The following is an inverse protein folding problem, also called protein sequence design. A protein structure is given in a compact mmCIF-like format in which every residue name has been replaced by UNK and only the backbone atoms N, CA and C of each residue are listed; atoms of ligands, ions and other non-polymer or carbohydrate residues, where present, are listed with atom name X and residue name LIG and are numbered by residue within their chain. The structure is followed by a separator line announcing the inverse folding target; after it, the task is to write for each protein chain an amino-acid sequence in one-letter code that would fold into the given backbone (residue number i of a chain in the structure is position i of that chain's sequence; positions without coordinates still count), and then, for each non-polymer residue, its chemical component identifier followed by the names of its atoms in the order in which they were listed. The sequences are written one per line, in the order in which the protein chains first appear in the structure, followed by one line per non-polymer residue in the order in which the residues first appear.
data_IF_954822920534
#
_entry.id   IF_954822920534
#
_cell.length_a   1.000
_cell.length_b   1.000
_cell.length_c   1.000
_cell.angle_alpha   90.00
_cell.angle_beta   90.00
_cell.angle_gamma   90.00
#
_symmetry.space_group_name_H-M   'P 1'
#
loop_
_entity.id
_entity.type
_entity.pdbx_description
1 polymer ?
#
# COMPACT_ATOMS: atom_id res chain seq x y z
N UNK A 1 -0.81 2.76 -18.22
CA UNK A 1 -0.98 1.67 -17.40
C UNK A 1 0.68 1.27 -17.11
N UNK A 2 1.64 1.54 -17.58
CA UNK A 2 3.13 0.97 -17.29
C UNK A 2 3.86 1.85 -16.26
N UNK A 3 3.20 2.98 -15.95
CA UNK A 3 3.73 3.29 -14.36
C UNK A 3 2.98 3.28 -12.85
N UNK A 4 1.45 2.90 -12.99
CA UNK A 4 0.97 2.67 -12.26
C UNK A 4 1.16 1.59 -11.11
N UNK A 5 1.60 0.28 -11.84
CA UNK A 5 2.11 -0.71 -11.34
C UNK A 5 3.54 -0.95 -10.30
N UNK A 6 4.21 0.10 -11.32
CA UNK A 6 5.78 -0.06 -10.40
C UNK A 6 5.68 0.97 -9.66
N UNK A 7 4.73 2.05 -9.56
CA UNK A 7 4.36 2.88 -8.17
C UNK A 7 4.07 2.27 -7.16
N UNK A 8 2.71 1.39 -7.64
CA UNK A 8 1.91 0.67 -6.18
C UNK A 8 2.98 -0.43 -5.43
N UNK A 9 3.98 -1.39 -6.43
CA UNK A 9 5.11 -1.74 -5.76
C UNK A 9 6.11 -0.92 -4.98
N UNK A 10 6.22 0.28 -5.03
CA UNK A 10 7.35 1.39 -4.75
C UNK A 10 6.50 1.70 -3.50
N UNK A 11 5.19 1.87 -3.79
CA UNK A 11 4.46 2.35 -2.19
C UNK A 11 4.74 1.37 -1.18
N UNK A 12 4.09 0.41 -1.69
CA UNK A 12 4.37 -1.18 -0.72
C UNK A 12 5.61 -1.46 -0.07
N UNK A 13 7.02 -1.55 -1.11
CA UNK A 13 8.21 -1.70 -0.65
C UNK A 13 8.54 -0.50 0.09
N UNK A 14 8.14 0.42 0.45
CA UNK A 14 8.23 2.12 1.22
C UNK A 14 7.67 1.60 2.47
N UNK A 15 6.03 1.12 2.57
CA UNK A 15 5.57 1.12 3.44
C UNK A 15 5.90 -0.50 4.00
N UNK A 16 6.48 -1.04 3.48
CA UNK A 16 7.64 -2.40 4.37
C UNK A 16 8.64 -1.64 5.12
N UNK A 17 9.42 -1.09 4.36
CA UNK A 17 10.62 -0.69 5.09
C UNK A 17 10.20 0.57 6.16
N UNK A 18 9.50 0.87 5.90
CA UNK A 18 9.02 1.63 7.21
C UNK A 18 8.54 0.72 8.34
N UNK A 19 7.58 -0.47 8.68
CA UNK A 19 7.52 -1.41 9.03
C UNK A 19 8.74 -2.14 10.09
N UNK A 20 10.12 -2.17 8.70
CA UNK A 20 11.18 -3.14 9.48
C UNK A 20 12.25 -1.79 9.93
N UNK A 21 12.00 -0.52 9.84
CA UNK A 21 13.12 0.30 10.47
C UNK A 21 13.33 0.59 11.88
N UNK A 22 14.23 0.96 12.36
CA UNK A 22 14.16 1.07 13.77
C UNK A 22 14.19 3.01 14.12
N UNK A 23 13.91 3.23 13.43
CA UNK A 23 12.80 4.76 13.49
C UNK A 23 11.40 4.85 13.74
N UNK A 24 10.84 4.10 14.95
CA UNK A 24 9.58 4.03 15.16
C UNK A 24 9.28 5.34 16.48
N UNK A 25 10.28 5.27 17.21
CA UNK A 25 10.07 5.95 18.50
C UNK A 25 11.97 6.13 19.14
N UNK A 26 11.93 7.18 19.76
CA UNK A 26 13.13 7.18 20.50
C UNK A 26 12.93 7.33 21.99
N UNK A 27 13.94 6.61 22.83
CA UNK A 27 14.12 6.40 23.78
C UNK A 27 15.27 6.59 24.40
N UNK A 28 15.18 7.60 25.06
CA UNK A 28 17.22 7.77 25.56
C UNK A 28 18.27 8.16 24.32
N UNK A 29 17.53 8.95 23.10
CA UNK A 29 18.20 9.57 22.76
C UNK A 29 18.42 8.57 21.47
N UNK A 30 18.25 6.99 21.41
CA UNK A 30 17.97 5.95 20.67
C UNK A 30 16.93 5.49 20.36
N UNK A 31 17.01 5.67 18.36
CA UNK A 31 16.26 5.20 17.59
C UNK A 31 15.65 3.54 17.71
N UNK A 32 14.09 3.06 18.12
CA UNK A 32 14.11 1.60 18.08
C UNK A 32 12.67 1.65 16.97
N UNK A 33 12.90 0.35 16.38
CA UNK A 33 11.75 -0.32 15.72
C UNK A 33 10.40 -0.54 16.41
N UNK A 34 9.58 -0.85 15.95
CA UNK A 34 8.50 -1.87 16.42
C UNK A 34 8.66 -3.71 16.19
N UNK A 35 9.41 -3.70 15.09
CA UNK A 35 10.35 -5.48 15.22
C UNK A 35 11.80 -5.15 15.50
N UNK A 36 12.13 -6.08 16.27
CA UNK A 36 11.24 -7.49 17.07
C UNK A 36 11.02 -6.56 18.60
N UNK A 37 9.25 -7.39 18.44
CA UNK A 37 8.66 -6.44 19.72
C UNK A 37 9.42 -6.24 20.99
N UNK A 38 9.13 -4.77 21.18
CA UNK A 38 9.48 -4.29 22.83
C UNK A 38 8.27 -4.75 23.43
N UNK A 39 8.83 -5.45 25.22
CA UNK A 39 7.69 -5.65 25.57
C UNK A 39 6.34 -4.52 25.93
N UNK A 40 7.22 -3.74 26.02
CA UNK A 40 5.61 -2.48 26.21
C UNK A 40 5.23 -1.80 25.29
N UNK A 41 5.26 -2.00 23.81
CA UNK A 41 4.19 -1.54 22.87
C UNK A 41 4.06 -3.19 22.11
N UNK A 42 2.75 -3.99 23.32
CA UNK A 42 2.51 -4.80 22.75
C UNK A 42 1.23 -4.51 22.16
N UNK A 43 1.30 -4.00 20.54
CA UNK A 43 -0.08 -3.91 19.93
C UNK A 43 -0.43 -4.70 19.50
N UNK A 44 -1.68 -5.61 19.25
CA UNK A 44 -2.31 -6.46 18.69
C UNK A 44 -2.59 -6.31 16.83
N UNK A 45 -2.37 -4.71 16.73
CA UNK A 45 -1.93 -4.51 15.08
C UNK A 45 -0.86 -4.71 14.36
N UNK A 46 0.41 -5.24 15.28
CA UNK A 46 1.46 -5.46 14.50
C UNK A 46 1.39 -6.68 13.86
N UNK A 47 1.02 -7.77 13.88
CA UNK A 47 0.69 -8.57 13.03
C UNK A 47 -0.13 -8.58 11.98
N UNK A 48 -1.65 -7.72 12.11
CA UNK A 48 -2.34 -6.96 11.49
C UNK A 48 -1.34 -6.92 10.05
N UNK A 49 -0.52 -5.84 10.47
CA UNK A 49 0.25 -4.97 9.77
C UNK A 49 1.23 -5.82 8.42
N UNK A 50 1.79 -6.80 9.37
CA UNK A 50 2.23 -7.90 8.52
C UNK A 50 1.88 -8.58 7.36
N UNK A 51 0.75 -9.35 8.50
CA UNK A 51 -0.22 -10.31 7.24
C UNK A 51 -0.61 -9.40 6.17
N UNK A 52 -0.99 -8.01 5.93
CA UNK A 52 -1.31 -7.11 5.33
C UNK A 52 0.05 -6.92 3.91
N UNK A 53 1.25 -6.75 4.66
CA UNK A 53 1.88 -6.84 3.88
C UNK A 53 2.98 -8.05 3.18
N UNK A 54 2.55 -8.93 3.39
CA UNK A 54 2.89 -10.58 3.44
C UNK A 54 1.81 -10.62 1.83
N UNK A 55 0.41 -10.50 2.44
CA UNK A 55 -0.74 -10.93 1.51
C UNK A 55 -0.46 -10.07 -0.35
N UNK A 56 -0.09 -8.98 0.22
CA UNK A 56 0.20 -7.68 -1.07
C UNK A 56 1.53 -8.21 -1.65
N UNK A 57 2.42 -8.82 -1.21
CA UNK A 57 3.73 -8.80 -1.87
C UNK A 57 3.07 -10.67 -3.06
N UNK A 58 2.36 -11.71 -2.05
CA UNK A 58 2.08 -12.65 -2.39
C UNK A 58 1.26 -12.04 -4.18
N UNK A 59 0.30 -10.87 -3.71
CA UNK A 59 -0.49 -11.11 -4.76
C UNK A 59 0.34 -10.01 -6.11
N UNK A 60 1.40 -8.94 -5.69
CA UNK A 60 1.87 -8.28 -6.20
C UNK A 60 2.86 -9.29 -7.49
N UNK A 61 3.52 -10.04 -6.64
CA UNK A 61 4.13 -11.33 -7.27
C UNK A 61 3.27 -12.14 -7.92
N UNK A 62 2.32 -12.72 -7.94
CA UNK A 62 1.53 -13.33 -9.21
C UNK A 62 0.87 -12.70 -10.34
N UNK A 63 0.29 -11.46 -9.92
CA UNK A 63 0.01 -10.48 -11.17
C UNK A 63 0.39 -9.71 -12.31
N UNK A 64 1.58 -9.40 -11.34
CA UNK A 64 2.15 -8.63 -12.24
C UNK A 64 3.11 -9.13 -13.86
N UNK A 65 3.63 -10.59 -13.31
CA UNK A 65 3.79 -11.24 -14.63
C UNK A 65 3.03 -11.34 -15.83
N UNK A 66 1.99 -12.31 -15.61
CA UNK A 66 0.47 -12.49 -16.63
C UNK A 66 0.14 -10.96 -16.96
N UNK A 67 -0.19 -9.87 -16.34
CA UNK A 67 -0.45 -9.14 -16.96
C UNK A 67 0.41 -8.36 -17.55
N UNK A 68 2.30 -8.38 -17.59
CA UNK A 68 2.60 -7.66 -18.43
C UNK A 68 2.61 -8.67 -19.62
N UNK A 69 2.31 -10.18 -19.91
CA UNK A 69 2.39 -10.55 -20.87
C UNK A 69 1.27 -10.84 -22.00
N UNK A 70 0.10 -9.84 -21.52
CA UNK A 70 -0.85 -9.90 -22.24
C UNK A 70 -1.27 -8.56 -22.41
N UNK A 71 -1.18 -7.17 -21.85
CA UNK A 71 -1.16 -6.13 -22.67
C UNK A 71 -0.25 -5.91 -24.01
N UNK A 72 0.60 -6.42 -23.87
CA UNK A 72 1.70 -6.49 -25.10
C UNK A 72 1.14 -6.23 -26.51
N UNK A 73 -0.15 -7.38 -26.18
CA UNK A 73 -0.82 -7.96 -27.42
C UNK A 73 -2.17 -7.39 -28.04
N UNK A 74 -2.81 -6.60 -27.18
CA UNK A 74 -4.04 -6.27 -27.59
C UNK A 74 -4.65 -5.02 -27.36
N UNK A 75 -4.14 -4.07 -26.66
CA UNK A 75 -4.67 -2.88 -26.58
C UNK A 75 -5.63 -2.40 -25.34
N UNK A 76 -6.81 -1.93 -25.71
CA UNK A 76 -7.52 -1.07 -24.57
C UNK A 76 -8.82 -2.24 -24.48
N UNK A 77 -8.49 -2.96 -23.54
CA UNK A 77 -9.75 -4.24 -23.54
C UNK A 77 -10.70 -4.36 -22.17
N UNK A 78 -11.41 -5.28 -21.88
CA UNK A 78 -11.82 -5.70 -20.65
C UNK A 78 -11.04 -6.25 -19.82
N UNK A 79 -10.07 -6.77 -19.89
CA UNK A 79 -8.88 -7.34 -19.44
C UNK A 79 -8.47 -5.67 -18.29
N UNK A 80 -7.73 -4.78 -19.38
CA UNK A 80 -7.25 -3.66 -19.19
C UNK A 80 -7.92 -3.02 -17.41
N UNK A 81 -9.44 -3.04 -17.64
CA UNK A 81 -10.50 -2.81 -16.99
C UNK A 81 -10.31 -3.91 -15.51
N UNK A 82 -10.28 -5.17 -15.60
CA UNK A 82 -9.78 -5.87 -14.69
C UNK A 82 -8.79 -5.53 -13.86
N UNK A 83 -7.95 -5.45 -14.42
CA UNK A 83 -6.55 -5.27 -14.07
C UNK A 83 -6.88 -3.61 -13.02
N UNK A 84 -7.24 -2.76 -13.67
CA UNK A 84 -7.17 -1.90 -12.74
C UNK A 84 -7.96 -1.61 -11.71
N UNK A 85 -9.08 -2.39 -11.88
CA UNK A 85 -10.09 -3.16 -10.67
C UNK A 85 -9.26 -3.81 -9.64
N UNK A 86 -8.25 -4.55 -10.27
CA UNK A 86 -7.31 -5.46 -8.79
C UNK A 86 -6.31 -4.08 -8.27
N UNK A 87 -5.95 -3.60 -9.26
CA UNK A 87 -4.82 -2.70 -8.39
C UNK A 87 -5.38 -1.39 -7.79
N UNK A 88 -6.82 -1.34 -7.97
CA UNK A 88 -7.53 -0.36 -6.86
C UNK A 88 -7.80 -1.48 -5.81
N UNK A 89 -8.26 -2.58 -5.74
CA UNK A 89 -8.35 -3.20 -4.37
C UNK A 89 -6.98 -3.29 -3.77
N UNK A 90 -6.23 -3.62 -4.59
CA UNK A 90 -5.21 -3.56 -3.57
C UNK A 90 -4.51 -2.40 -3.05
N UNK A 91 -4.48 -1.13 -3.71
CA UNK A 91 -4.26 0.10 -3.15
C UNK A 91 -5.39 0.19 -1.90
N UNK A 92 -6.53 0.22 -1.88
CA UNK A 92 -7.33 -0.03 -0.71
C UNK A 92 -7.02 -0.51 0.54
N UNK A 93 -6.70 -2.02 0.25
CA UNK A 93 -6.13 -2.94 1.56
C UNK A 93 -4.88 -2.20 1.83
N UNK A 94 -4.05 -1.64 0.82
CA UNK A 94 -2.88 -0.61 1.57
C UNK A 94 -2.93 0.26 2.17
N UNK A 95 -3.74 0.95 2.29
CA UNK A 95 -4.63 2.44 2.97
C UNK A 95 -5.10 2.14 4.31
N UNK A 96 -6.14 1.12 4.01
CA UNK A 96 -7.15 0.41 5.24
C UNK A 96 -6.56 0.01 6.37
N UNK A 97 -5.45 -0.93 5.98
CA UNK A 97 -4.63 -2.09 6.93
C UNK A 97 -3.48 -1.27 7.30
N UNK A 98 -2.70 -0.63 6.71
CA UNK A 98 -1.50 0.17 7.44
C UNK A 98 -2.09 1.62 8.04
N UNK A 99 -3.08 2.58 7.41
CA UNK A 99 -3.19 3.58 8.50
C UNK A 99 -3.66 3.58 9.45
N UNK A 100 -4.32 2.25 9.71
CA UNK A 100 -4.96 1.97 10.96
C UNK A 100 -4.23 1.66 12.24
N UNK A 101 -3.17 0.59 11.66
CA UNK A 101 -2.29 -0.14 12.72
C UNK A 101 -1.30 1.42 12.93
N UNK A 102 -0.76 2.12 12.24
CA UNK A 102 -0.04 3.32 12.18
C UNK A 102 -0.77 4.17 13.01
N UNK A 103 -1.85 4.72 13.08
CA UNK A 103 -2.33 5.50 14.19
C UNK A 103 -2.23 5.01 15.72
N UNK A 104 -2.78 3.31 15.26
CA UNK A 104 -3.40 2.79 17.09
C UNK A 104 -1.69 2.90 17.86
N UNK A 105 -0.51 2.32 16.88
CA UNK A 105 0.62 2.38 17.51
C UNK A 105 1.63 3.79 17.97
N UNK A 106 1.12 4.74 16.86
CA UNK A 106 1.76 5.82 17.57
C UNK A 106 0.75 6.55 18.55
N UNK A 107 -0.62 6.52 18.50
CA UNK A 107 -1.49 6.73 20.02
C UNK A 107 -1.07 5.77 21.24
N UNK A 108 -0.44 4.43 20.66
CA UNK A 108 -0.07 3.60 22.20
C UNK A 108 1.30 4.02 22.37
N UNK A 109 2.32 4.42 21.72
CA UNK A 109 3.52 5.09 21.90
C UNK A 109 3.51 6.51 22.84
N UNK A 110 2.50 7.59 21.89
CA UNK A 110 2.25 8.42 23.09
C UNK A 110 1.36 8.53 24.46
N UNK A 111 0.60 7.28 24.76
CA UNK A 111 -0.35 6.84 26.02
C UNK A 111 1.18 6.84 26.97
N UNK A 112 2.15 6.04 26.48
CA UNK A 112 3.26 5.81 27.96
C UNK A 112 3.65 7.23 28.27
N UNK A 113 3.89 7.15 29.72
CA UNK A 113 4.16 8.35 29.94
C UNK A 113 5.51 8.94 30.40
N UNK A 114 6.43 7.85 29.70
CA UNK A 114 7.85 8.27 29.74
C UNK A 114 8.53 9.21 28.37
N UNK A 115 9.27 9.63 28.10
CA UNK A 115 9.65 10.87 27.29
C UNK A 115 9.89 9.57 26.10
N UNK A 116 9.25 9.80 25.72
CA UNK A 116 8.89 8.95 24.12
C UNK A 116 8.53 10.18 23.05
N UNK A 117 10.19 9.77 22.03
CA UNK A 117 10.36 11.30 20.91
C UNK A 117 9.31 9.73 19.87
N UNK A 118 8.48 10.77 18.60
CA UNK A 118 8.20 10.01 17.57
C UNK A 118 9.46 9.98 16.88
N UNK A 119 9.32 8.91 16.05
CA UNK A 119 10.22 8.55 14.95
C UNK A 119 9.79 9.18 13.55
N UNK A 120 10.45 9.27 13.04
CA UNK A 120 10.06 9.47 11.05
C UNK A 120 9.79 8.12 10.53
N UNK A 121 9.08 7.17 11.25
CA UNK A 121 8.41 6.30 10.45
C UNK A 121 7.50 5.88 10.55
N UNK A 122 6.58 6.28 11.12
CA UNK A 122 5.02 6.33 11.33
C UNK A 122 4.24 7.71 10.27
N UNK A 123 5.68 9.04 9.96
CA UNK A 123 5.25 9.72 8.83
C UNK A 123 5.34 9.28 7.82
N UNK A 124 6.26 8.39 7.36
CA UNK A 124 7.52 7.76 6.16
C UNK A 124 5.83 6.69 5.67
N UNK A 125 5.69 5.72 6.80
CA UNK A 125 4.02 4.97 6.24
C UNK A 125 2.95 5.56 6.03
N UNK A 126 2.79 6.65 6.50
CA UNK A 126 1.59 7.74 6.37
C UNK A 126 1.34 8.46 4.72
N UNK A 127 3.09 8.82 3.96
CA UNK A 127 3.37 9.09 3.28
C UNK A 127 3.19 8.33 2.02
N UNK A 128 3.68 6.68 2.49
CA UNK A 128 3.30 5.78 1.11
C UNK A 128 2.34 5.26 1.10
N UNK A 129 0.87 5.59 1.99
CA UNK A 129 -0.15 5.31 1.78
C UNK A 129 -0.88 6.32 1.23
N UNK A 130 -0.54 7.85 1.38
CA UNK A 130 -1.23 9.17 0.33
C UNK A 130 -0.71 8.68 -0.82
N UNK A 131 0.52 8.06 -1.31
CA UNK A 131 0.65 7.55 -2.85
C UNK A 131 -0.28 6.62 -3.33
N UNK A 132 -0.24 5.35 -2.19
CA UNK A 132 -1.11 4.49 -2.57
C UNK A 132 -2.80 4.93 -2.82
N UNK A 133 -3.27 5.46 -2.28
CA UNK A 133 -4.37 6.62 -2.15
C UNK A 133 -4.45 7.39 -3.85
N UNK A 134 -3.49 7.80 -3.76
CA UNK A 134 -3.49 8.54 -5.45
C UNK A 134 -3.72 7.20 -6.47
N UNK A 135 -2.80 6.44 -6.05
CA UNK A 135 -3.02 5.64 -7.18
C UNK A 135 -4.39 4.77 -7.57
N UNK A 136 -4.97 4.68 -6.26
CA UNK A 136 -6.46 4.05 -6.28
C UNK A 136 -7.46 5.29 -6.63
N UNK A 137 -6.99 6.46 -6.52
CA UNK A 137 -7.97 7.41 -7.59
C UNK A 137 -7.73 7.10 -8.91
N UNK A 138 -6.50 6.79 -9.03
CA UNK A 138 -6.31 7.48 -11.16
C UNK A 138 -6.76 5.66 -11.43
N UNK A 139 -6.73 4.94 -10.81
CA UNK A 139 -6.58 3.20 -11.13
C UNK A 139 -8.34 3.43 -11.73
N UNK A 140 -9.39 3.39 -10.29
CA UNK A 140 -10.56 4.08 -10.52
C UNK A 140 -11.07 4.74 -11.52
N UNK A 141 -10.52 5.90 -11.66
CA UNK A 141 -10.90 6.83 -12.67
C UNK A 141 -10.17 6.11 -14.15
N UNK A 142 -9.30 5.84 -14.37
CA UNK A 142 -9.19 5.23 -15.72
C UNK A 142 -9.97 3.92 -16.07
N UNK A 143 -10.51 3.24 -15.02
CA UNK A 143 -11.24 1.79 -14.86
C UNK A 143 -12.51 2.30 -15.81
N UNK A 144 -13.16 3.65 -14.79
CA UNK A 144 -14.26 4.41 -15.55
C UNK A 144 -14.41 4.94 -16.94
N UNK A 145 -12.85 5.55 -17.24
CA UNK A 145 -12.59 5.67 -18.67
C UNK A 145 -12.85 5.09 -20.02
N UNK A 146 -12.03 3.86 -19.75
CA UNK A 146 -12.25 2.75 -20.25
C UNK A 146 -13.53 1.83 -20.34
N UNK A 147 -14.13 1.87 -19.33
CA UNK A 147 -15.60 1.16 -19.59
C UNK A 147 -16.28 2.53 -20.69
N UNK A 148 -16.09 3.23 -20.53
CA UNK A 148 -17.13 4.37 -21.23
C UNK A 148 -16.91 4.32 -23.16
N UNK A 149 -15.24 4.13 -23.07
CA UNK A 149 -14.68 3.82 -24.36
C UNK A 149 -15.12 2.83 -24.99
N UNK A 150 -15.21 1.08 -24.43
CA UNK A 150 -15.81 -0.27 -24.66
C UNK A 150 -17.39 -0.02 -24.89
N UNK A 151 -17.88 0.80 -24.48
CA UNK A 151 -19.12 0.61 -24.73
C UNK A 151 -19.78 1.58 -26.19
N UNK A 152 -19.28 2.38 -26.53
CA UNK A 152 -19.30 3.25 -27.91
C UNK A 152 -19.58 1.45 -28.75
N UNK A 153 -20.61 1.79 -29.71
CA UNK A 153 -21.07 0.32 -30.45
C UNK A 153 -19.87 0.76 -31.60
N UNK A 154 -19.02 -0.48 -32.38
CA UNK A 154 -18.10 -0.66 -33.03
C UNK A 154 -18.84 0.43 -34.14
N UNK A 155 -17.81 1.53 -34.36
CA UNK A 155 -17.82 2.02 -35.41
C UNK A 155 -17.48 1.46 -36.78
N UNK A 156 -18.63 0.80 -37.57
CA UNK A 156 -18.31 -0.25 -38.15
C UNK A 156 -18.58 -1.59 -37.80
N UNK A 157 -19.28 -2.63 -37.96
CA UNK A 157 -19.51 -3.50 -37.63
C UNK A 157 -21.04 -4.43 -38.50
#
# INVERSE_FOLDING_TARGET
MYVLGPLIISSFVAGGVGLFTQNWYIIDGKARGIIPWHSKVRDSEIPKMLLVFLMVIICSVNIIPDFRREVFKTGYTIRAVNYLGFLSFFAFGAVSFTTWPVISITNNINSIQEPYGIGYSPVFCAGSEILSLIILLISMYLAKAFRCCNQAPPIDA
#
